data_IF_435771312428
#
_entry.id   IF_435771312428
#
_cell.length_a   1.000
_cell.length_b   1.000
_cell.length_c   1.000
_cell.angle_alpha   90.00
_cell.angle_beta   90.00
_cell.angle_gamma   90.00
#
_symmetry.space_group_name_H-M   'P 1'
#
loop_
_entity.id
_entity.type
_entity.pdbx_description
1 polymer ?
#
# COMPACT_ATOMS: atom_id res chain seq x y z
N UNK A 1 -2.81 -35.83 26.33
CA UNK A 1 -1.74 -35.42 26.09
C UNK A 1 -1.28 -33.76 26.38
N UNK A 2 -1.51 -32.78 26.51
CA UNK A 2 -1.69 -31.29 26.40
C UNK A 2 -0.81 -31.27 25.93
N UNK A 3 -0.51 -30.51 24.72
CA UNK A 3 0.64 -30.26 23.78
C UNK A 3 1.35 -29.33 24.51
N UNK A 4 2.53 -28.98 25.21
CA UNK A 4 3.36 -27.91 25.63
C UNK A 4 3.54 -27.09 24.90
N UNK A 5 3.39 -25.44 25.58
CA UNK A 5 3.37 -24.67 24.94
C UNK A 5 4.63 -23.98 24.48
N UNK A 6 5.04 -23.67 23.40
CA UNK A 6 6.78 -22.73 23.31
C UNK A 6 6.64 -21.67 24.19
N UNK A 7 7.77 -21.29 24.90
CA UNK A 7 8.31 -19.75 25.74
C UNK A 7 7.34 -18.82 24.77
N UNK A 8 7.15 -18.75 23.30
CA UNK A 8 6.50 -17.83 23.13
C UNK A 8 5.12 -17.45 22.60
N UNK A 9 4.82 -18.38 22.71
CA UNK A 9 3.44 -19.36 22.44
C UNK A 9 2.83 -18.52 24.33
N UNK A 10 3.49 -18.88 24.91
CA UNK A 10 3.29 -18.83 26.46
C UNK A 10 3.38 -17.71 27.00
N UNK A 11 4.41 -16.71 26.07
CA UNK A 11 4.86 -14.73 26.15
C UNK A 11 3.39 -14.66 25.84
N UNK A 12 2.32 -15.02 24.25
CA UNK A 12 1.53 -14.22 23.91
C UNK A 12 0.09 -14.99 24.81
N UNK A 13 -0.34 -15.66 25.30
CA UNK A 13 -1.02 -16.07 26.57
C UNK A 13 -1.24 -15.34 27.76
N UNK A 14 0.63 -14.52 28.32
CA UNK A 14 0.08 -14.25 29.40
C UNK A 14 0.47 -12.96 29.25
N UNK A 15 0.81 -12.05 28.10
CA UNK A 15 0.57 -11.04 27.42
C UNK A 15 -0.26 -9.59 28.14
N UNK A 16 -0.10 -8.83 29.04
CA UNK A 16 -1.33 -8.00 29.03
C UNK A 16 -1.17 -6.32 29.04
N UNK A 17 -0.66 -6.41 28.15
CA UNK A 17 -0.19 -4.86 28.39
C UNK A 17 -0.41 -4.68 26.68
N UNK A 18 -0.89 -3.55 26.43
CA UNK A 18 -0.72 -2.68 25.00
C UNK A 18 -1.15 -3.42 23.36
N UNK A 19 -0.79 -3.13 22.64
CA UNK A 19 -1.06 -3.43 21.61
C UNK A 19 -0.17 -5.26 21.11
N UNK A 20 -0.67 -6.38 21.23
CA UNK A 20 -0.02 -7.55 20.68
C UNK A 20 0.12 -7.77 19.39
N UNK A 21 1.15 -7.85 18.20
CA UNK A 21 0.89 -8.46 17.16
C UNK A 21 1.84 -9.89 16.96
N UNK A 22 0.71 -10.73 16.64
CA UNK A 22 1.47 -11.98 16.89
C UNK A 22 1.96 -12.56 15.48
N UNK A 23 3.01 -12.70 14.95
CA UNK A 23 3.19 -13.20 13.61
C UNK A 23 3.64 -14.78 13.84
N UNK A 24 2.97 -15.38 12.98
CA UNK A 24 3.29 -16.95 12.71
C UNK A 24 3.02 -17.83 11.41
N UNK A 25 3.67 -19.05 11.40
CA UNK A 25 3.67 -19.43 9.75
C UNK A 25 2.10 -20.19 9.91
N UNK A 26 1.34 -20.78 8.75
CA UNK A 26 0.26 -21.42 8.58
C UNK A 26 0.39 -23.19 9.62
N UNK A 27 -0.41 -23.17 10.17
CA UNK A 27 -0.17 -24.71 11.21
C UNK A 27 0.36 -24.35 12.74
N UNK A 28 1.27 -23.28 12.94
CA UNK A 28 1.77 -23.03 14.14
C UNK A 28 1.06 -22.69 15.40
N UNK A 29 -0.59 -23.45 15.49
CA UNK A 29 -1.33 -23.14 16.69
C UNK A 29 -1.76 -22.16 17.06
N UNK A 30 -1.78 -20.74 15.79
CA UNK A 30 -2.37 -18.93 16.09
C UNK A 30 -3.73 -19.35 17.08
N UNK A 31 -4.85 -20.23 16.41
CA UNK A 31 -5.83 -19.90 16.51
C UNK A 31 -6.33 -21.12 18.28
N UNK A 32 -5.39 -21.68 18.73
CA UNK A 32 -5.58 -22.55 19.68
C UNK A 32 -4.73 -21.46 21.00
N UNK A 33 -3.95 -20.98 20.56
CA UNK A 33 -3.36 -20.13 21.84
C UNK A 33 -3.72 -18.88 21.56
N UNK A 34 -4.77 -18.29 20.87
CA UNK A 34 -5.48 -17.28 21.32
C UNK A 34 -7.13 -18.05 21.70
N UNK A 35 -7.42 -18.69 21.94
CA UNK A 35 -8.57 -19.85 22.64
C UNK A 35 -7.73 -20.01 23.95
N UNK A 36 -6.68 -20.52 24.48
CA UNK A 36 -5.68 -20.56 25.37
C UNK A 36 -5.81 -19.18 26.27
N UNK A 37 -5.55 -18.08 25.42
CA UNK A 37 -5.73 -16.65 26.06
C UNK A 37 -6.33 -16.40 27.08
N UNK A 38 -7.37 -16.69 25.83
CA UNK A 38 -8.81 -16.36 26.23
C UNK A 38 -9.21 -16.99 27.61
N UNK A 39 -8.96 -18.12 27.83
CA UNK A 39 -9.58 -18.99 28.67
C UNK A 39 -8.73 -18.21 30.09
N UNK A 40 -7.00 -18.15 29.93
CA UNK A 40 -6.65 -17.65 30.96
C UNK A 40 -7.16 -16.39 31.16
N UNK A 41 -7.63 -15.25 30.58
CA UNK A 41 -8.94 -14.27 30.97
C UNK A 41 -9.81 -14.56 31.96
N UNK A 42 -10.50 -15.60 31.25
CA UNK A 42 -11.61 -15.94 32.05
C UNK A 42 -11.55 -16.39 32.95
N UNK A 43 -10.29 -16.90 33.48
CA UNK A 43 -10.30 -18.51 34.36
C UNK A 43 -9.24 -17.95 35.20
N UNK A 44 -7.87 -17.25 35.27
CA UNK A 44 -7.26 -16.53 35.86
C UNK A 44 -7.81 -15.11 36.85
N UNK A 45 -8.55 -14.21 35.44
CA UNK A 45 -8.98 -12.95 35.74
C UNK A 45 -10.40 -12.57 36.17
N UNK A 46 -11.21 -13.65 35.86
CA UNK A 46 -12.50 -13.76 36.40
C UNK A 46 -12.83 -12.58 35.48
N UNK A 47 -12.60 -12.11 34.17
CA UNK A 47 -13.07 -11.78 33.41
C UNK A 47 -14.03 -12.62 32.42
N UNK A 48 -15.65 -12.01 31.75
CA UNK A 48 -16.42 -12.44 31.05
C UNK A 48 -16.25 -12.85 29.39
N UNK A 49 -16.75 -13.37 28.79
CA UNK A 49 -16.30 -13.35 27.55
C UNK A 49 -17.01 -12.64 26.79
N UNK A 50 -17.68 -11.99 27.26
CA UNK A 50 -18.81 -11.02 26.40
C UNK A 50 -18.13 -9.61 26.36
N UNK A 51 -17.06 -9.30 27.65
CA UNK A 51 -16.11 -8.13 27.28
C UNK A 51 -15.21 -8.19 26.43
N UNK A 52 -15.23 -9.45 25.68
CA UNK A 52 -14.11 -9.52 23.90
C UNK A 52 -14.95 -9.28 23.22
N UNK A 53 -14.38 -7.97 21.95
CA UNK A 53 -14.55 -8.29 20.81
C UNK A 53 -13.82 -9.36 19.93
N UNK A 54 -14.20 -10.04 19.10
CA UNK A 54 -13.85 -11.42 17.93
C UNK A 54 -13.59 -11.07 16.91
N UNK A 55 -12.80 -10.73 16.09
CA UNK A 55 -13.12 -10.45 14.56
C UNK A 55 -12.32 -11.43 13.61
N UNK A 56 -13.20 -11.86 12.65
CA UNK A 56 -12.15 -12.94 11.60
C UNK A 56 -12.61 -12.55 10.06
N UNK A 57 -12.00 -12.95 8.98
CA UNK A 57 -12.41 -12.73 8.11
C UNK A 57 -13.36 -13.34 7.23
N UNK A 58 -13.47 -14.62 7.47
CA UNK A 58 -14.95 -15.28 7.37
C UNK A 58 -15.62 -15.56 8.49
N UNK A 59 -16.98 -16.08 7.73
CA UNK A 59 -18.01 -16.70 9.39
C UNK A 59 -18.04 -17.88 9.26
N UNK A 60 -17.16 -18.78 8.29
CA UNK A 60 -16.56 -20.12 9.40
C UNK A 60 -15.86 -20.28 9.87
N UNK A 61 -14.89 -19.55 9.78
CA UNK A 61 -13.75 -18.92 10.90
C UNK A 61 -14.13 -18.57 12.33
N UNK A 62 -15.39 -17.91 12.12
CA UNK A 62 -15.75 -17.30 13.50
C UNK A 62 -16.96 -18.42 13.84
N UNK A 63 -17.42 -18.82 13.31
CA UNK A 63 -18.03 -20.34 14.05
C UNK A 63 -17.35 -21.21 14.33
N UNK A 64 -15.87 -21.85 13.47
CA UNK A 64 -15.14 -22.70 14.18
C UNK A 64 -14.61 -22.23 15.23
N UNK A 65 -14.11 -21.08 15.81
CA UNK A 65 -13.84 -20.06 17.05
C UNK A 65 -14.50 -20.24 18.00
N UNK A 66 -15.88 -20.04 17.50
CA UNK A 66 -16.92 -19.86 18.58
C UNK A 66 -17.29 -21.19 19.18
N UNK A 67 -16.90 -22.23 18.71
CA UNK A 67 -17.19 -23.74 18.99
C UNK A 67 -16.04 -24.23 19.79
N UNK A 68 -14.90 -24.07 18.92
CA UNK A 68 -13.70 -24.23 19.90
C UNK A 68 -13.58 -23.47 21.40
N UNK A 69 -13.97 -22.28 21.27
CA UNK A 69 -14.14 -21.44 22.69
C UNK A 69 -15.74 -22.23 23.58
N UNK A 70 -16.54 -22.14 22.87
CA UNK A 70 -17.45 -23.45 24.13
C UNK A 70 -16.62 -24.82 24.61
N UNK A 71 -16.22 -25.25 23.58
CA UNK A 71 -15.85 -26.73 23.77
C UNK A 71 -14.39 -26.44 25.29
N UNK A 72 -13.57 -25.74 25.04
CA UNK A 72 -12.94 -25.39 25.82
C UNK A 72 -13.68 -25.02 27.28
N UNK A 73 -14.80 -23.81 27.35
CA UNK A 73 -15.23 -23.30 28.50
C UNK A 73 -15.96 -25.34 28.94
N UNK A 74 -16.81 -26.01 28.47
CA UNK A 74 -17.62 -26.70 28.40
C UNK A 74 -16.65 -27.68 29.07
N UNK A 75 -15.38 -28.45 28.66
CA UNK A 75 -14.22 -29.01 29.30
C UNK A 75 -13.60 -28.55 30.67
N UNK A 76 -13.13 -27.10 30.66
CA UNK A 76 -12.89 -26.71 32.40
C UNK A 76 -14.19 -26.73 32.94
N UNK A 77 -15.24 -26.56 32.67
CA UNK A 77 -16.13 -27.04 33.35
C UNK A 77 -16.61 -28.41 33.76
N UNK A 78 -16.33 -29.36 33.27
CA UNK A 78 -16.30 -30.47 33.23
C UNK A 78 -15.44 -30.74 34.75
N UNK A 79 -14.13 -30.19 34.57
CA UNK A 79 -13.12 -30.76 35.61
C UNK A 79 -13.57 -29.39 36.97
N UNK A 80 -14.60 -28.52 36.74
CA UNK A 80 -14.82 -27.73 37.83
C UNK A 80 -15.97 -27.46 37.94
N UNK A 81 -16.97 -29.08 38.07
CA UNK A 81 -18.22 -28.60 38.08
C UNK A 81 -19.21 -27.75 39.32
N UNK A 82 -18.62 -26.86 40.06
CA UNK A 82 -19.03 -26.60 40.71
C UNK A 82 -18.56 -24.71 40.72
N UNK A 83 -18.14 -24.97 39.48
CA UNK A 83 -17.46 -23.13 39.30
C UNK A 83 -18.13 -22.21 38.38
N UNK A 84 -19.12 -21.62 39.60
CA UNK A 84 -20.21 -20.42 39.10
C UNK A 84 -19.73 -19.55 37.91
N UNK A 85 -18.87 -19.30 37.68
CA UNK A 85 -18.25 -18.16 37.12
C UNK A 85 -17.94 -18.90 35.55
N UNK A 86 -17.20 -19.82 35.05
CA UNK A 86 -17.39 -21.10 33.92
C UNK A 86 -18.78 -21.24 34.03
N UNK A 87 -20.08 -21.65 34.89
CA UNK A 87 -21.43 -21.70 34.34
C UNK A 87 -21.94 -21.00 33.54
N UNK A 88 -21.63 -19.43 34.38
CA UNK A 88 -22.22 -18.25 33.57
C UNK A 88 -21.84 -17.86 31.90
N UNK A 89 -20.32 -17.94 32.09
CA UNK A 89 -19.36 -18.34 30.70
C UNK A 89 -20.52 -18.97 29.34
N UNK A 90 -20.69 -20.41 29.51
CA UNK A 90 -22.01 -20.97 29.07
C UNK A 90 -22.77 -20.49 28.38
N UNK A 91 -23.33 -19.16 29.34
CA UNK A 91 -24.64 -18.45 28.67
C UNK A 91 -24.40 -17.11 28.20
N UNK A 92 -23.07 -16.73 28.36
CA UNK A 92 -22.06 -15.55 27.91
C UNK A 92 -22.16 -15.44 26.64
N UNK A 93 -21.44 -16.95 26.30
CA UNK A 93 -20.69 -16.93 24.78
C UNK A 93 -21.95 -16.42 24.00
N UNK A 94 -22.83 -16.87 23.89
CA UNK A 94 -23.86 -16.59 23.11
C UNK A 94 -24.00 -15.20 22.73
N UNK A 95 -24.04 -14.41 23.69
CA UNK A 95 -24.03 -12.77 23.82
C UNK A 95 -22.60 -12.09 22.94
N UNK A 96 -21.68 -13.08 23.10
CA UNK A 96 -19.97 -12.48 22.97
C UNK A 96 -19.99 -11.98 21.36
N UNK A 97 -19.69 -10.92 21.38
CA UNK A 97 -19.36 -10.47 19.61
C UNK A 97 -18.33 -11.74 18.85
N UNK A 98 -18.11 -12.53 18.33
CA UNK A 98 -17.22 -13.36 17.57
C UNK A 98 -18.26 -13.60 16.19
N UNK A 99 -17.43 -12.50 15.36
CA UNK A 99 -18.04 -12.39 13.85
C UNK A 99 -16.84 -11.96 12.86
N UNK A 100 -17.98 -11.70 11.69
CA UNK A 100 -16.47 -11.27 10.59
C UNK A 100 -16.89 -9.48 11.39
N UNK A 101 -16.08 -8.52 10.66
CA UNK A 101 -15.87 -7.15 10.51
C UNK A 101 -17.47 -6.49 10.04
N UNK A 102 -17.67 -6.98 8.87
CA UNK A 102 -19.29 -6.28 8.21
C UNK A 102 -20.20 -6.62 9.36
N UNK A 103 -20.44 -7.90 10.01
CA UNK A 103 -21.60 -8.42 10.53
C UNK A 103 -21.25 -8.13 11.98
N UNK A 104 -20.35 -7.40 12.42
CA UNK A 104 -20.04 -6.53 13.56
C UNK A 104 -20.53 -5.27 13.53
N UNK A 105 -20.06 -4.17 11.86
CA UNK A 105 -20.32 -3.21 11.83
C UNK A 105 -21.72 -3.12 11.69
N UNK A 106 -23.07 -4.25 10.80
CA UNK A 106 -24.23 -4.65 11.00
C UNK A 106 -24.97 -4.28 12.11
N UNK A 107 -24.39 -5.02 13.42
CA UNK A 107 -24.44 -4.85 14.37
C UNK A 107 -24.71 -3.56 15.15
N UNK A 108 -23.97 -3.02 15.14
CA UNK A 108 -23.57 -1.70 15.68
C UNK A 108 -24.26 -0.83 14.70
N UNK A 109 -24.85 -0.43 13.25
CA UNK A 109 -25.60 0.12 12.80
C UNK A 109 -27.34 -0.07 12.79
N UNK A 110 -27.38 -1.09 13.28
CA UNK A 110 -28.88 -1.56 14.21
C UNK A 110 -28.67 -1.12 15.23
N UNK A 111 -28.15 -1.21 16.32
CA UNK A 111 -28.17 -0.62 17.47
C UNK A 111 -28.05 1.17 17.31
N UNK A 112 -27.26 1.39 16.99
CA UNK A 112 -26.56 2.97 16.70
C UNK A 112 -26.95 4.27 15.55
N UNK A 113 -27.63 3.16 14.39
CA UNK A 113 -27.75 3.73 13.25
C UNK A 113 -28.85 5.07 13.45
N UNK A 114 -29.74 5.32 14.29
CA UNK A 114 -30.48 6.07 14.32
C UNK A 114 -29.81 7.50 15.11
N UNK A 115 -28.61 7.37 14.92
CA UNK A 115 -27.47 8.18 15.09
C UNK A 115 -27.44 9.59 13.79
N UNK A 116 -27.34 8.39 12.95
CA UNK A 116 -27.33 8.47 11.29
C UNK A 116 -28.09 8.58 10.09
N UNK A 117 -29.19 8.87 11.05
CA UNK A 117 -30.98 8.83 10.40
C UNK A 117 -30.98 7.20 9.37
N UNK A 118 -30.45 6.21 9.92
CA UNK A 118 -30.46 4.87 9.30
C UNK A 118 -31.41 4.29 10.49
N UNK A 119 -32.58 3.84 9.28
CA UNK A 119 -33.28 2.72 10.63
C UNK A 119 -32.78 1.78 10.66
N UNK A 120 -33.91 1.27 11.96
CA UNK A 120 -32.92 -0.05 12.62
C UNK A 120 -33.29 -1.48 11.58
N UNK A 121 -34.05 -1.56 10.96
CA UNK A 121 -34.82 -2.31 10.25
C UNK A 121 -34.37 -2.13 8.54
N UNK A 122 -33.38 -1.80 7.81
CA UNK A 122 -32.63 -1.82 7.07
C UNK A 122 -31.91 -2.85 6.73
N UNK A 123 -32.33 -3.07 5.09
CA UNK A 123 -31.90 -4.36 4.68
C UNK A 123 -30.05 -4.06 4.06
N UNK A 124 -29.19 -5.37 3.65
CA UNK A 124 -27.91 -4.99 3.11
C UNK A 124 -28.18 -5.22 1.87
N UNK A 125 -28.00 -4.44 0.87
CA UNK A 125 -27.90 -4.52 -0.54
C UNK A 125 -27.09 -5.47 -0.90
N UNK A 126 -27.09 -6.07 -1.65
CA UNK A 126 -26.47 -7.05 -2.41
C UNK A 126 -25.83 -6.69 -3.68
N UNK A 127 -24.43 -7.29 -3.63
CA UNK A 127 -23.34 -6.27 -4.72
C UNK A 127 -23.58 -5.86 -6.08
N UNK A 128 -24.63 -7.09 -6.57
CA UNK A 128 -24.90 -6.87 -7.95
C UNK A 128 -26.44 -5.65 -8.17
N UNK A 129 -27.13 -5.86 -6.91
CA UNK A 129 -28.23 -4.84 -6.80
C UNK A 129 -27.20 -3.30 -6.25
N UNK A 130 -26.39 -3.51 -6.02
CA UNK A 130 -25.90 -2.50 -5.49
C UNK A 130 -24.99 -1.58 -6.82
N UNK A 131 -24.58 -2.22 -7.60
CA UNK A 131 -23.63 -2.21 -9.09
C UNK A 131 -25.00 -1.35 -9.96
N UNK A 132 -26.10 -2.05 -9.79
CA UNK A 132 -27.01 -1.54 -10.69
C UNK A 132 -27.52 -0.31 -10.35
N UNK A 133 -27.26 0.06 -8.74
CA UNK A 133 -27.95 1.70 -8.09
C UNK A 133 -26.87 2.22 -8.54
N UNK A 134 -26.01 1.60 -8.23
CA UNK A 134 -24.64 2.86 -8.85
C UNK A 134 -24.55 3.40 -9.87
N UNK A 135 -24.67 2.49 -11.08
CA UNK A 135 -24.87 2.73 -12.21
C UNK A 135 -25.95 3.98 -12.92
N UNK A 136 -27.13 3.37 -12.39
CA UNK A 136 -28.15 4.16 -12.39
C UNK A 136 -27.91 5.43 -12.26
N UNK A 137 -27.82 5.43 -11.07
CA UNK A 137 -27.08 7.08 -10.13
C UNK A 137 -26.07 7.76 -11.00
N UNK A 138 -24.93 6.97 -11.48
CA UNK A 138 -23.43 7.81 -12.34
C UNK A 138 -24.24 8.31 -14.08
N UNK A 139 -25.60 7.63 -14.19
CA UNK A 139 -25.97 8.06 -15.57
C UNK A 139 -26.73 9.43 -15.23
N UNK A 140 -27.44 9.38 -14.09
CA UNK A 140 -28.19 10.88 -13.84
C UNK A 140 -27.08 11.87 -13.29
N UNK A 141 -26.12 11.53 -12.71
CA UNK A 141 -25.27 12.50 -12.53
C UNK A 141 -24.74 12.93 -13.69
N UNK A 142 -24.11 12.01 -15.01
CA UNK A 142 -23.82 12.74 -16.27
C UNK A 142 -25.05 13.06 -17.03
N UNK A 143 -26.18 12.63 -17.22
CA UNK A 143 -27.33 13.73 -17.47
C UNK A 143 -27.34 14.99 -17.71
N UNK A 144 -27.40 14.91 -15.81
CA UNK A 144 -27.62 16.28 -15.78
C UNK A 144 -26.25 17.48 -16.02
N UNK A 145 -24.87 16.75 -15.80
CA UNK A 145 -23.53 17.56 -16.58
C UNK A 145 -23.61 17.91 -17.76
N UNK A 146 -24.34 17.04 -18.95
CA UNK A 146 -24.62 17.09 -20.23
C UNK A 146 -25.28 18.09 -20.58
N UNK A 147 -26.11 18.41 -19.86
CA UNK A 147 -27.23 19.09 -19.69
C UNK A 147 -26.65 21.06 -19.54
N UNK A 148 -25.77 21.36 -18.51
CA UNK A 148 -24.87 22.10 -18.32
C UNK A 148 -23.91 22.25 -18.59
N UNK A 149 -23.31 21.49 -20.08
CA UNK A 149 -21.99 21.72 -20.24
C UNK A 149 -21.81 22.83 -20.34
N UNK A 150 -20.07 23.24 -20.52
CA UNK A 150 -19.34 24.24 -20.60
C UNK A 150 -18.13 24.05 -21.49
N UNK A 151 -18.00 24.01 -22.85
CA UNK A 151 -17.53 23.39 -24.08
C UNK A 151 -15.91 23.98 -23.70
N UNK A 152 -15.50 24.74 -22.76
CA UNK A 152 -13.91 25.12 -22.06
C UNK A 152 -13.68 24.57 -21.42
N UNK A 153 -15.12 24.04 -20.33
CA UNK A 153 -14.68 23.96 -18.83
C UNK A 153 -14.05 22.19 -18.35
N UNK A 154 -13.60 21.67 -17.53
CA UNK A 154 -12.92 20.47 -17.02
C UNK A 154 -13.49 18.62 -17.95
N UNK A 155 -15.08 18.65 -17.47
CA UNK A 155 -15.71 17.99 -17.99
C UNK A 155 -15.91 17.35 -19.41
N UNK A 156 -15.74 18.80 -20.11
CA UNK A 156 -15.69 18.97 -21.61
C UNK A 156 -14.41 18.06 -21.89
N UNK A 157 -13.46 18.63 -21.30
CA UNK A 157 -12.15 18.31 -21.71
C UNK A 157 -12.14 16.91 -21.14
N UNK A 158 -12.87 16.38 -20.33
CA UNK A 158 -12.99 15.10 -19.62
C UNK A 158 -13.51 14.00 -21.02
N UNK A 159 -14.60 14.83 -21.54
CA UNK A 159 -14.93 14.04 -22.74
C UNK A 159 -14.25 13.56 -23.93
N UNK A 160 -13.63 14.90 -24.38
CA UNK A 160 -12.58 14.36 -25.37
C UNK A 160 -11.27 13.21 -25.18
N UNK A 161 -11.08 13.38 -24.31
CA UNK A 161 -10.07 12.07 -23.62
C UNK A 161 -10.47 10.74 -23.50
N UNK A 162 -11.67 10.86 -22.72
CA UNK A 162 -12.15 9.03 -23.05
C UNK A 162 -13.02 8.93 -23.85
N UNK A 163 -14.23 10.10 -23.92
CA UNK A 163 -15.29 9.33 -24.77
C UNK A 163 -14.74 9.62 -26.31
N UNK A 164 -15.16 8.11 -27.00
CA UNK A 164 -15.24 8.00 -28.25
C UNK A 164 -16.30 7.81 -29.09
N UNK A 165 -16.18 9.39 -29.04
CA UNK A 165 -18.18 9.62 -30.11
C UNK A 165 -19.40 9.26 -29.14
N UNK A 166 -19.74 8.48 -29.34
CA UNK A 166 -21.12 8.32 -28.20
C UNK A 166 -21.14 7.38 -27.25
N UNK A 167 -19.65 6.94 -27.01
CA UNK A 167 -19.75 5.92 -26.21
C UNK A 167 -19.01 6.58 -24.79
N UNK A 168 -19.61 6.05 -23.71
CA UNK A 168 -18.93 6.88 -22.72
C UNK A 168 -19.06 5.37 -21.50
N UNK A 169 -19.21 4.43 -21.85
CA UNK A 169 -19.34 3.38 -21.48
C UNK A 169 -17.44 3.37 -20.42
N UNK A 170 -16.47 3.50 -21.04
CA UNK A 170 -15.20 3.65 -20.39
C UNK A 170 -15.21 5.11 -19.28
N UNK A 171 -15.96 5.87 -19.29
CA UNK A 171 -16.24 7.11 -18.52
C UNK A 171 -16.78 6.52 -17.15
N UNK A 172 -18.10 6.29 -17.20
CA UNK A 172 -18.81 5.12 -16.08
C UNK A 172 -17.97 3.96 -15.55
N UNK A 173 -17.34 3.04 -16.26
CA UNK A 173 -16.70 2.01 -15.28
C UNK A 173 -15.11 2.85 -15.08
N UNK A 174 -14.23 3.85 -15.24
CA UNK A 174 -13.27 4.72 -14.25
C UNK A 174 -13.77 5.60 -12.93
N UNK A 175 -15.02 5.81 -13.51
CA UNK A 175 -15.39 6.71 -12.50
C UNK A 175 -15.72 5.54 -11.36
N UNK A 176 -16.86 4.64 -11.23
CA UNK A 176 -17.40 3.65 -10.16
C UNK A 176 -16.14 2.86 -9.74
N UNK A 177 -14.99 2.60 -10.55
CA UNK A 177 -13.47 2.26 -10.10
C UNK A 177 -12.95 3.19 -9.13
N UNK A 178 -12.85 4.62 -9.40
CA UNK A 178 -12.24 5.41 -9.05
C UNK A 178 -13.12 5.69 -6.99
N UNK A 179 -14.70 5.58 -7.36
CA UNK A 179 -15.48 5.85 -6.35
C UNK A 179 -15.31 4.50 -5.45
N UNK A 180 -15.42 3.08 -5.83
CA UNK A 180 -15.09 2.11 -4.94
C UNK A 180 -13.41 2.11 -4.23
N UNK A 181 -12.88 2.83 -4.98
CA UNK A 181 -11.74 2.97 -4.32
C UNK A 181 -10.98 3.77 -3.24
N UNK A 182 -11.85 4.80 -3.35
CA UNK A 182 -12.09 6.34 -2.15
C UNK A 182 -12.56 5.50 -1.08
N UNK A 183 -13.66 4.58 -1.24
CA UNK A 183 -14.63 4.28 -0.04
C UNK A 183 -13.32 3.54 0.86
N UNK A 184 -11.91 3.24 0.20
CA UNK A 184 -11.45 2.82 1.49
C UNK A 184 -10.58 3.56 2.09
N UNK A 185 -10.64 5.14 2.28
CA UNK A 185 -10.12 5.76 2.64
C UNK A 185 -10.97 6.42 4.50
N UNK A 186 -10.29 7.16 5.20
CA UNK A 186 -11.28 7.36 6.44
C UNK A 186 -12.75 8.45 6.35
N UNK A 187 -11.98 9.64 5.35
CA UNK A 187 -12.68 10.51 5.04
C UNK A 187 -12.79 10.43 3.19
N UNK A 188 -13.50 10.27 1.92
CA UNK A 188 -13.26 10.05 0.98
C UNK A 188 -13.53 11.40 0.35
N UNK A 189 -14.32 12.43 1.03
CA UNK A 189 -14.34 13.76 0.45
C UNK A 189 -13.21 14.54 0.51
N UNK A 190 -12.39 14.10 1.41
CA UNK A 190 -11.82 15.24 2.49
C UNK A 190 -10.40 14.15 1.30
N UNK A 191 -10.40 13.58 0.96
CA UNK A 191 -9.08 12.93 0.11
C UNK A 191 -9.39 13.78 -1.71
N UNK A 192 -10.84 13.43 -2.04
CA UNK A 192 -10.66 13.80 -3.32
C UNK A 192 -10.40 15.39 -3.32
N UNK A 193 -10.68 16.14 -2.11
CA UNK A 193 -10.45 17.57 -2.15
C UNK A 193 -8.24 17.78 -1.62
N UNK A 194 -7.94 16.75 -1.45
CA UNK A 194 -6.40 16.93 -1.44
C UNK A 194 -5.92 16.64 -2.91
N UNK A 195 -6.16 15.79 -3.80
CA UNK A 195 -6.01 15.65 -4.89
C UNK A 195 -6.27 16.46 -5.76
N UNK A 196 -7.49 16.86 -5.54
CA UNK A 196 -7.84 18.46 -6.35
C UNK A 196 -6.61 19.58 -6.59
N UNK A 197 -6.45 19.89 -4.78
CA UNK A 197 -5.19 20.66 -4.82
C UNK A 197 -3.71 19.82 -5.45
N UNK A 198 -3.53 18.60 -5.54
CA UNK A 198 -2.31 18.03 -5.72
C UNK A 198 -2.89 18.75 -7.54
N UNK A 199 -3.51 18.69 -8.11
CA UNK A 199 -3.36 19.34 -9.56
C UNK A 199 -4.08 20.68 -10.21
N UNK A 200 -3.61 21.43 -8.50
CA UNK A 200 -2.98 23.11 -9.49
C UNK A 200 -2.04 23.10 -9.29
N UNK A 201 -1.19 23.36 -10.35
CA UNK A 201 -0.32 23.80 -10.94
C UNK A 201 0.39 25.18 -11.37
N UNK A 202 -0.76 26.59 -10.99
CA UNK A 202 -0.13 27.88 -10.69
C UNK A 202 0.74 28.52 -9.95
N UNK A 203 1.25 27.30 -8.89
CA UNK A 203 2.22 27.34 -8.13
C UNK A 203 3.45 26.83 -8.46
N UNK A 204 3.50 26.12 -9.47
CA UNK A 204 4.70 24.29 -9.57
C UNK A 204 5.62 25.13 -10.78
N UNK A 205 6.95 25.21 -10.39
CA UNK A 205 7.83 25.56 -11.38
C UNK A 205 8.37 24.52 -11.56
N UNK A 206 8.69 23.16 -10.77
CA UNK A 206 9.69 22.47 -11.27
C UNK A 206 8.93 21.15 -10.72
N UNK A 207 8.91 20.44 -11.49
CA UNK A 207 8.32 19.40 -11.90
C UNK A 207 8.28 18.11 -10.44
N UNK A 208 9.49 18.17 -9.38
CA UNK A 208 10.06 17.66 -7.88
C UNK A 208 8.66 18.50 -7.43
N UNK A 209 8.36 18.90 -7.38
CA UNK A 209 7.67 19.84 -6.37
C UNK A 209 5.79 19.51 -6.87
N UNK A 210 5.82 18.54 -7.17
CA UNK A 210 4.36 17.83 -7.45
C UNK A 210 4.35 16.42 -6.93
N UNK A 211 3.46 16.48 -6.58
CA UNK A 211 3.59 14.57 -5.77
C UNK A 211 4.06 13.70 -5.90
N UNK A 212 3.58 13.61 -7.32
CA UNK A 212 4.46 12.10 -8.35
C UNK A 212 5.89 12.69 -9.03
N UNK A 213 5.93 13.71 -9.05
CA UNK A 213 7.77 14.33 -9.61
C UNK A 213 8.10 13.89 -8.21
N UNK A 214 7.97 14.14 -7.38
CA UNK A 214 8.77 14.21 -5.86
C UNK A 214 8.87 12.58 -5.91
N UNK A 215 8.32 11.94 -5.71
CA UNK A 215 8.35 10.16 -5.68
C UNK A 215 9.03 10.01 -6.58
N UNK A 216 8.97 10.01 -7.91
CA UNK A 216 9.98 9.56 -8.71
C UNK A 216 11.35 10.17 -8.60
N UNK A 217 11.33 11.70 -8.30
CA UNK A 217 13.07 12.07 -8.54
C UNK A 217 13.44 11.50 -6.97
N UNK A 218 12.66 11.00 -5.85
CA UNK A 218 13.30 10.17 -4.94
C UNK A 218 13.36 8.97 -4.96
N UNK A 219 12.95 8.14 -6.10
CA UNK A 219 13.07 6.91 -5.76
C UNK A 219 14.10 7.33 -7.31
N UNK A 220 14.29 7.78 -8.34
CA UNK A 220 15.69 8.18 -8.84
C UNK A 220 17.17 8.37 -7.93
N UNK A 221 16.87 9.05 -6.74
CA UNK A 221 18.35 9.34 -6.33
C UNK A 221 18.94 8.51 -5.66
N UNK A 222 17.46 7.78 -4.82
CA UNK A 222 17.71 6.38 -4.20
C UNK A 222 18.21 5.01 -4.97
N UNK A 223 17.82 5.25 -6.09
CA UNK A 223 18.54 4.26 -7.48
C UNK A 223 20.20 4.42 -7.81
N UNK A 224 20.16 6.04 -7.75
CA UNK A 224 21.37 6.46 -8.31
C UNK A 224 22.41 6.33 -6.96
N UNK A 225 21.80 6.17 -6.01
CA UNK A 225 23.11 6.18 -4.50
C UNK A 225 23.21 4.40 -4.61
N UNK A 226 22.55 3.59 -4.49
CA UNK A 226 22.51 2.21 -4.30
C UNK A 226 23.74 1.71 -5.58
N UNK A 227 23.51 2.21 -7.09
CA UNK A 227 24.33 2.03 -7.72
C UNK A 227 26.03 2.93 -7.60
N UNK A 228 25.66 4.36 -6.96
CA UNK A 228 27.47 4.89 -6.56
C UNK A 228 28.23 4.10 -5.66
N UNK A 229 27.04 3.26 -4.73
CA UNK A 229 27.80 2.24 -4.13
C UNK A 229 28.93 1.03 -4.49
N UNK A 230 27.50 0.14 -5.58
CA UNK A 230 28.09 -0.66 -5.93
C UNK A 230 29.24 -0.51 -6.70
N UNK A 231 29.62 0.80 -7.74
CA UNK A 231 30.78 1.31 -8.78
C UNK A 231 31.48 1.72 -7.37
N UNK A 232 31.57 1.93 -6.48
CA UNK A 232 32.57 1.92 -5.32
C UNK A 232 33.39 0.64 -5.11
N UNK A 233 32.31 -0.37 -4.64
CA UNK A 233 32.68 -2.05 -4.62
C UNK A 233 33.36 -2.39 -5.95
N UNK A 234 33.18 -1.57 -6.91
CA UNK A 234 33.92 -2.26 -8.02
C UNK A 234 35.28 -1.53 -8.11
N UNK A 235 34.83 -0.44 -7.94
CA UNK A 235 36.59 0.05 -7.75
C UNK A 235 37.73 -0.41 -6.34
N UNK A 236 37.24 -0.54 -5.62
CA UNK A 236 37.88 -1.38 -4.71
C UNK A 236 38.16 -3.15 -5.02
N UNK A 237 37.26 -3.59 -6.14
CA UNK A 237 37.71 -4.65 -6.55
C UNK A 237 38.81 -4.20 -7.79
N UNK A 238 39.04 -3.70 -8.45
CA UNK A 238 40.20 -3.32 -9.46
C UNK A 238 41.49 -2.70 -9.08
N UNK A 239 41.19 -2.34 -7.84
CA UNK A 239 42.36 -1.75 -6.60
C UNK A 239 43.47 -3.35 -6.09
N UNK A 240 42.55 -4.14 -6.51
CA UNK A 240 43.18 -5.33 -6.18
C UNK A 240 44.47 -6.16 -7.36
N UNK A 241 44.34 -5.69 -7.75
CA UNK A 241 45.06 -5.85 -9.43
C UNK A 241 45.51 -4.73 -9.99
N UNK A 242 46.76 -4.13 -10.06
CA UNK A 242 47.23 -3.32 -10.77
C UNK A 242 47.09 -3.14 -12.10
N UNK A 243 46.52 -4.33 -12.82
CA UNK A 243 46.57 -4.25 -14.16
C UNK A 243 44.83 -3.99 -13.92
N UNK A 244 44.17 -4.59 -13.98
CA UNK A 244 42.56 -3.96 -13.84
C UNK A 244 42.55 -2.50 -12.87
N UNK A 245 43.15 -2.11 -11.90
CA UNK A 245 43.29 -0.58 -11.59
C UNK A 245 43.83 0.52 -12.67
N UNK A 246 44.74 -0.28 -13.11
CA UNK A 246 44.90 0.68 -14.57
C UNK A 246 44.36 0.93 -15.51
N UNK A 247 43.73 -0.02 -15.82
CA UNK A 247 42.84 -0.43 -16.97
C UNK A 247 41.24 0.27 -17.01
N UNK A 248 40.58 -0.26 -15.78
CA UNK A 248 39.25 0.22 -15.17
C UNK A 248 39.12 1.78 -14.42
N UNK A 249 40.34 1.63 -13.30
CA UNK A 249 40.01 2.84 -12.21
C UNK A 249 39.29 4.23 -12.63
N UNK A 250 39.95 4.74 -13.66
CA UNK A 250 39.26 5.62 -14.31
C UNK A 250 38.05 6.19 -14.79
N UNK A 251 37.34 4.71 -15.21
CA UNK A 251 36.16 4.77 -15.71
C UNK A 251 35.25 4.57 -14.84
N UNK A 252 35.44 3.75 -14.24
CA UNK A 252 34.64 3.08 -12.47
C UNK A 252 34.47 4.59 -11.75
N UNK A 253 35.37 4.96 -11.74
CA UNK A 253 35.75 6.54 -10.46
C UNK A 253 34.96 7.74 -11.37
N UNK A 254 35.00 7.81 -12.63
CA UNK A 254 33.91 8.65 -13.66
C UNK A 254 32.60 8.14 -13.21
N UNK A 255 32.04 7.15 -13.79
CA UNK A 255 30.41 6.57 -13.50
C UNK A 255 30.37 6.90 -11.89
N UNK A 256 30.94 6.58 -10.98
CA UNK A 256 30.61 7.04 -9.92
C UNK A 256 30.30 8.26 -9.11
N UNK A 257 31.50 8.98 -9.75
CA UNK A 257 31.44 10.76 -9.38
C UNK A 257 29.75 11.26 -10.47
N UNK A 258 29.65 10.53 -11.49
CA UNK A 258 28.77 11.33 -12.09
C UNK A 258 27.21 10.28 -11.23
N UNK A 259 27.40 9.50 -10.73
CA UNK A 259 26.18 8.92 -10.28
C UNK A 259 25.68 10.07 -8.59
N UNK A 260 27.22 10.27 -8.13
CA UNK A 260 27.09 10.73 -6.62
C UNK A 260 26.29 12.45 -7.24
N UNK A 261 26.77 13.03 -8.60
CA UNK A 261 26.46 14.21 -8.97
C UNK A 261 24.78 14.13 -9.01
N UNK A 262 24.28 13.29 -9.52
CA UNK A 262 23.00 12.73 -10.08
C UNK A 262 22.19 12.88 -8.57
N UNK A 263 22.55 12.00 -7.65
CA UNK A 263 22.27 12.12 -5.85
C UNK A 263 22.33 13.18 -5.54
N UNK A 264 23.26 14.43 -5.69
CA UNK A 264 23.46 15.42 -4.78
C UNK A 264 22.31 16.49 -5.87
N UNK A 265 22.29 16.58 -6.90
CA UNK A 265 20.95 17.40 -7.98
C UNK A 265 19.49 16.79 -7.51
N UNK A 266 19.38 15.58 -7.62
CA UNK A 266 18.11 15.11 -7.10
C UNK A 266 17.60 15.58 -5.64
N UNK A 267 18.20 15.47 -5.02
CA UNK A 267 18.39 16.24 -3.47
C UNK A 267 17.87 18.03 -3.57
N UNK A 268 18.30 18.14 -5.20
CA UNK A 268 17.59 19.90 -5.11
C UNK A 268 16.42 20.04 -5.59
N UNK A 269 16.41 19.42 -7.03
CA UNK A 269 15.19 20.20 -7.99
C UNK A 269 15.33 18.53 -9.55
N UNK A 270 14.29 18.53 -9.97
CA UNK A 270 14.16 17.98 -11.02
C UNK A 270 14.76 18.24 -12.24
N UNK A 271 14.68 19.75 -12.56
CA UNK A 271 15.99 20.13 -13.76
C UNK A 271 17.24 20.19 -13.65
N UNK A 272 17.39 20.59 -12.10
CA UNK A 272 19.64 19.68 -11.57
C UNK A 272 19.82 18.65 -11.63
N UNK A 273 18.95 17.65 -11.42
CA UNK A 273 18.50 15.93 -12.10
C UNK A 273 18.90 15.72 -13.19
N UNK A 274 17.89 15.97 -14.14
CA UNK A 274 17.66 16.24 -16.04
C UNK A 274 18.88 16.80 -16.71
N UNK A 275 19.46 17.29 -15.96
CA UNK A 275 20.91 17.86 -16.32
C UNK A 275 22.34 17.17 -16.32
N UNK A 276 21.83 16.35 -15.28
CA UNK A 276 23.30 15.88 -14.89
C UNK A 276 23.22 14.50 -16.02
N UNK A 277 24.61 14.25 -16.12
CA UNK A 277 24.48 13.21 -17.32
C UNK A 277 25.51 12.16 -16.48
N UNK A 278 25.04 11.18 -16.70
CA UNK A 278 25.53 9.92 -15.71
C UNK A 278 26.52 8.78 -17.15
N UNK A 279 27.82 9.14 -17.02
CA UNK A 279 28.67 8.82 -17.68
C UNK A 279 29.50 7.17 -17.92
N UNK A 280 29.47 6.43 -18.49
CA UNK A 280 30.04 5.40 -18.84
C UNK A 280 31.71 5.41 -20.17
N UNK A 281 32.25 5.77 -19.28
CA UNK A 281 33.73 5.97 -20.48
C UNK A 281 34.11 4.37 -20.93
N UNK A 282 34.72 4.18 -22.12
CA UNK A 282 35.12 2.72 -22.14
C UNK A 282 35.93 2.29 -21.51
N UNK A 283 35.80 1.29 -20.79
CA UNK A 283 36.82 0.22 -20.90
C UNK A 283 38.24 0.10 -21.28
N UNK A 284 39.71 0.11 -21.13
CA UNK A 284 40.57 0.00 -22.07
C UNK A 284 40.64 -1.76 -21.30
N UNK A 285 41.56 -2.16 -22.24
CA UNK A 285 42.23 -3.36 -22.24
C UNK A 285 43.24 -3.71 -21.49
N UNK A 286 42.31 -4.90 -20.00
CA UNK A 286 43.37 -4.85 -19.35
C UNK A 286 44.92 -6.09 -19.86
N UNK A 287 45.71 -5.89 -19.17
CA UNK A 287 47.02 -6.99 -19.47
C UNK A 287 47.70 -7.15 -18.46
N UNK A 288 47.82 -8.60 -17.90
CA UNK A 288 48.22 -8.98 -17.23
C UNK A 288 47.62 -9.14 -15.84
N UNK A 289 45.97 -9.80 -16.06
CA UNK A 289 45.33 -10.18 -15.18
C UNK A 289 45.35 -11.25 -14.42
N UNK A 290 45.56 -11.79 -13.42
CA UNK A 290 45.67 -12.56 -12.69
C UNK A 290 44.30 -13.61 -12.50
N UNK A 291 43.40 -12.36 -12.32
CA UNK A 291 42.10 -13.12 -11.71
C UNK A 291 40.99 -12.47 -12.63
N UNK A 292 40.54 -13.80 -13.59
CA UNK A 292 39.86 -13.67 -14.91
C UNK A 292 38.00 -13.26 -14.08
N UNK A 293 37.85 -14.07 -13.58
CA UNK A 293 36.79 -13.86 -12.36
C UNK A 293 36.62 -12.62 -11.92
N UNK A 294 37.32 -12.21 -11.44
CA UNK A 294 37.26 -10.87 -10.53
C UNK A 294 36.83 -9.48 -11.43
N UNK A 295 37.80 -9.88 -12.68
CA UNK A 295 37.49 -9.51 -13.97
C UNK A 295 36.10 -9.29 -14.44
N UNK A 296 35.70 -10.56 -14.27
CA UNK A 296 33.93 -10.64 -14.70
C UNK A 296 33.01 -10.04 -14.11
N UNK A 297 33.62 -9.77 -12.46
CA UNK A 297 32.35 -9.33 -11.94
C UNK A 297 32.62 -8.04 -11.90
N UNK A 298 33.38 -7.10 -11.84
CA UNK A 298 33.39 -5.58 -12.44
C UNK A 298 32.97 -5.27 -13.39
N UNK A 299 33.05 -6.19 -14.44
CA UNK A 299 32.54 -5.92 -15.49
C UNK A 299 30.74 -6.39 -15.68
N UNK A 300 30.23 -6.95 -14.74
CA UNK A 300 29.04 -7.33 -14.26
C UNK A 300 28.35 -6.38 -13.75
N UNK A 301 28.82 -5.55 -12.67
CA UNK A 301 28.45 -4.50 -11.77
C UNK A 301 28.08 -3.67 -12.53
N UNK A 302 29.00 -3.31 -13.65
CA UNK A 302 28.98 -1.94 -14.63
C UNK A 302 27.95 -1.95 -15.55
N UNK A 303 28.10 -2.94 -16.13
CA UNK A 303 26.43 -3.56 -17.08
C UNK A 303 25.14 -2.99 -16.34
N UNK A 304 24.91 -4.24 -15.20
CA UNK A 304 23.95 -3.98 -14.33
C UNK A 304 23.51 -2.80 -14.05
N UNK A 305 24.91 -1.99 -13.80
CA UNK A 305 24.82 -0.16 -13.15
C UNK A 305 24.02 0.69 -14.62
N UNK A 306 24.78 -0.17 -15.87
CA UNK A 306 24.36 0.44 -17.11
C UNK A 306 23.23 0.34 -17.51
N UNK A 307 22.21 -0.73 -16.92
CA UNK A 307 21.02 -0.63 -17.63
C UNK A 307 20.20 -0.19 -16.72
N UNK A 308 20.49 -0.01 -15.39
CA UNK A 308 19.42 0.40 -13.83
C UNK A 308 19.72 2.09 -14.69
N UNK A 309 21.07 2.38 -15.21
CA UNK A 309 21.02 4.12 -15.32
C UNK A 309 19.68 4.75 -16.72
N UNK A 310 20.14 4.10 -17.68
CA UNK A 310 19.02 3.43 -18.64
C UNK A 310 17.23 4.10 -18.89
N UNK A 311 17.15 3.18 -17.88
CA UNK A 311 15.65 3.24 -16.84
C UNK A 311 15.74 4.45 -16.12
N UNK A 312 16.18 4.73 -15.08
CA UNK A 312 16.41 6.09 -14.36
C UNK A 312 16.37 7.36 -15.18
N UNK A 313 17.59 7.65 -16.10
CA UNK A 313 17.33 8.65 -17.12
C UNK A 313 16.54 8.77 -18.14
N UNK A 314 15.20 7.60 -18.43
CA UNK A 314 14.03 7.77 -18.55
C UNK A 314 12.84 8.25 -17.83
N UNK A 315 12.84 7.49 -16.97
CA UNK A 315 12.43 8.43 -15.82
C UNK A 315 12.06 9.79 -15.32
N UNK A 316 13.60 9.64 -15.11
CA UNK A 316 14.13 11.61 -15.00
C UNK A 316 14.80 12.27 -16.02
N UNK A 317 13.72 13.39 -17.55
CA UNK A 317 14.31 13.09 -18.39
C UNK A 317 13.58 14.36 -18.62
N UNK A 318 14.42 15.46 -19.40
CA UNK A 318 13.92 17.28 -19.71
C UNK A 318 13.57 17.87 -18.46
N UNK A 319 13.39 18.97 -19.09
CA UNK A 319 13.14 20.13 -18.28
C UNK A 319 11.84 20.15 -17.72
N UNK A 320 11.57 20.76 -16.02
CA UNK A 320 10.32 20.88 -16.05
C UNK A 320 9.23 21.61 -17.31
N UNK A 321 9.78 22.51 -17.34
CA UNK A 321 8.59 23.67 -18.57
C UNK A 321 7.92 22.80 -19.11
N UNK A 322 8.64 21.74 -19.88
CA UNK A 322 7.74 21.51 -21.33
C UNK A 322 6.58 20.04 -20.76
N UNK A 323 7.28 19.52 -19.56
CA UNK A 323 6.39 18.48 -18.84
C UNK A 323 5.18 19.55 -18.17
N UNK A 324 5.64 20.29 -17.53
CA UNK A 324 4.32 21.22 -17.21
C UNK A 324 3.23 21.77 -17.73
N UNK A 325 3.42 21.80 -19.43
CA UNK A 325 2.87 22.63 -19.84
C UNK A 325 1.99 21.57 -20.43
N UNK A 326 2.80 19.98 -20.74
CA UNK A 326 1.97 19.19 -21.29
C UNK A 326 1.03 18.44 -20.13
N UNK A 327 1.16 18.79 -18.93
CA UNK A 327 0.40 18.52 -17.88
C UNK A 327 -0.98 19.55 -17.63
N UNK A 328 -0.61 20.36 -17.83
CA UNK A 328 -2.03 21.62 -18.52
C UNK A 328 -2.83 21.59 -18.82
N UNK A 329 -2.53 20.56 -20.00
CA UNK A 329 -3.37 19.93 -21.09
C UNK A 329 -4.27 18.59 -20.47
N UNK A 330 -3.94 17.86 -19.70
CA UNK A 330 -4.29 16.71 -19.42
C UNK A 330 -5.15 16.97 -18.25
N UNK A 331 -4.34 17.81 -16.97
CA UNK A 331 -5.12 17.76 -15.55
C UNK A 331 -6.73 18.80 -15.34
N UNK A 332 -7.22 19.51 -16.61
CA UNK A 332 -9.03 19.82 -16.67
C UNK A 332 -9.69 18.71 -17.10
N UNK A 333 -8.71 17.59 -17.98
CA UNK A 333 -9.84 15.74 -18.25
C UNK A 333 -9.54 15.46 -16.71
N UNK A 334 -8.39 15.20 -15.59
CA UNK A 334 -8.21 14.67 -14.66
C UNK A 334 -9.48 15.72 -13.46
N UNK A 335 -9.48 16.86 -13.32
CA UNK A 335 -10.34 17.29 -12.79
C UNK A 335 -11.88 17.20 -12.91
N UNK A 336 -12.39 17.19 -14.24
CA UNK A 336 -13.51 16.81 -15.03
C UNK A 336 -13.87 15.32 -14.01
N UNK A 337 -12.93 13.83 -13.98
CA UNK A 337 -13.13 12.85 -13.43
C UNK A 337 -13.57 13.14 -12.24
N UNK A 338 -12.49 13.90 -11.50
CA UNK A 338 -12.84 14.04 -9.80
C UNK A 338 -13.89 14.98 -9.70
N UNK A 339 -14.69 15.47 -10.22
CA UNK A 339 -16.04 16.18 -10.09
C UNK A 339 -17.24 15.12 -10.37
N UNK A 340 -17.08 14.34 -10.82
CA UNK A 340 -18.27 13.04 -11.24
C UNK A 340 -18.23 11.96 -10.26
N UNK A 341 -16.92 11.79 -9.30
CA UNK A 341 -16.72 10.48 -8.21
C UNK A 341 -17.53 11.34 -6.78
#
# INVERSE_FOLDING_TARGET
MAVKRTPEQEEVVKNRGGALLVSAAAGSGKTRVLVERLMDYILQEGRNIDEFLIITFTRAAAEELRARIAKEIAEALAAQPDHAHLRQQTVRLYETQISTIHAFCTVLLRQWGHLLDIPGDFALCEDEEAQVLMTRTLNQVLEARYEEIDPTGPFARLLDVLSKGRDDSRLLEITLDIYGKIQSYPDPLAWLASQREALDLSAVTDVGQTPWGSLLLEEAGQTAAYWADQMARACDLAQKEAGLEKAYGDSLQATRRSLEAFVQAAGTSWDEAARVEIVFPKLKAARGVEDPALQEQIKSIRARCKKAVEELTQTVSGPSAPLLADMALVYPAMLGLLDLV
#
